data_IF_665147796705
#
_entry.id   IF_665147796705
#
_cell.length_a   1.000
_cell.length_b   1.000
_cell.length_c   1.000
_cell.angle_alpha   90.00
_cell.angle_beta   90.00
_cell.angle_gamma   90.00
#
_symmetry.space_group_name_H-M   'P 1'
#
loop_
_entity.id
_entity.type
_entity.pdbx_description
1 polymer ?
#
# COMPACT_ATOMS: atom_id res chain seq x y z
N UNK A 1 32.87 -7.99 -24.87
CA UNK A 1 33.38 -6.99 -24.59
C UNK A 1 32.24 -6.31 -25.05
N UNK A 2 31.75 -4.95 -24.01
CA UNK A 2 31.54 -3.96 -23.67
C UNK A 2 30.84 -3.46 -22.46
N UNK A 3 31.37 -2.50 -21.19
CA UNK A 3 31.09 -2.36 -20.33
C UNK A 3 30.55 -1.01 -19.48
N UNK A 4 29.87 -1.64 -18.30
CA UNK A 4 29.12 -0.58 -17.67
C UNK A 4 28.09 1.26 -17.73
N UNK A 5 27.26 1.68 -17.46
CA UNK A 5 26.62 3.02 -17.84
C UNK A 5 25.67 3.16 -16.74
N UNK A 6 26.51 3.35 -14.73
CA UNK A 6 25.24 3.61 -13.94
C UNK A 6 25.46 5.22 -14.01
N UNK A 7 24.11 5.41 -14.07
CA UNK A 7 23.88 7.11 -13.78
C UNK A 7 22.44 7.28 -12.94
N UNK A 8 22.39 7.52 -11.95
CA UNK A 8 21.55 7.91 -10.53
C UNK A 8 20.68 9.62 -11.21
N UNK A 9 19.82 9.40 -11.29
CA UNK A 9 19.00 10.52 -11.20
C UNK A 9 17.79 10.72 -10.79
N UNK A 10 17.39 11.65 -9.42
CA UNK A 10 16.41 11.99 -8.96
C UNK A 10 15.13 11.93 -10.20
N UNK A 11 14.20 11.99 -10.54
CA UNK A 11 12.93 13.34 -11.02
C UNK A 11 12.17 12.98 -10.01
N UNK A 12 11.70 14.03 -9.22
CA UNK A 12 10.28 14.07 -8.65
C UNK A 12 9.32 15.07 -10.18
N UNK A 13 8.44 14.08 -10.00
CA UNK A 13 7.11 14.40 -10.96
C UNK A 13 6.38 15.02 -9.93
N UNK A 14 6.25 16.28 -10.32
CA UNK A 14 5.21 17.87 -10.15
C UNK A 14 4.08 17.62 -10.39
N UNK A 15 3.17 17.26 -9.36
CA UNK A 15 1.47 17.11 -10.37
C UNK A 15 0.74 18.63 -10.23
N UNK A 16 0.47 19.22 -11.38
CA UNK A 16 -0.10 20.21 -11.32
C UNK A 16 -1.85 20.19 -10.75
N UNK A 17 -1.78 21.32 -9.83
CA UNK A 17 -3.11 21.32 -9.56
C UNK A 17 -3.39 22.67 -10.47
N UNK A 18 -3.89 22.84 -11.37
CA UNK A 18 -4.88 24.36 -11.31
C UNK A 18 -6.28 24.25 -10.94
N UNK A 19 -7.22 24.66 -10.70
CA UNK A 19 -7.48 26.34 -9.98
C UNK A 19 -8.62 26.39 -9.08
N UNK A 20 -8.28 26.94 -7.84
CA UNK A 20 -9.08 27.92 -7.66
C UNK A 20 -8.65 29.19 -6.72
N UNK A 21 -8.20 30.61 -7.34
CA UNK A 21 -7.64 31.56 -7.17
C UNK A 21 -9.34 32.40 -6.71
N UNK A 22 -9.13 33.83 -6.05
CA UNK A 22 -7.99 34.81 -5.73
C UNK A 22 -7.57 35.51 -4.54
N UNK A 23 -6.71 36.10 -3.93
CA UNK A 23 -6.87 37.93 -4.59
C UNK A 23 -5.86 37.91 -3.87
N UNK A 24 -4.73 39.53 -4.60
CA UNK A 24 -3.65 39.92 -3.86
C UNK A 24 -2.26 40.37 -4.18
N UNK A 25 -1.53 40.50 -4.72
CA UNK A 25 -1.31 41.71 -5.54
C UNK A 25 0.35 41.64 -6.53
N UNK A 26 -0.17 42.05 -7.52
CA UNK A 26 1.02 42.98 -8.24
C UNK A 26 2.25 43.96 -8.05
N UNK A 27 3.61 44.07 -8.30
CA UNK A 27 4.12 43.95 -9.19
C UNK A 27 5.80 43.90 -8.97
N UNK A 28 6.82 44.72 -9.53
CA UNK A 28 6.78 44.10 -11.13
C UNK A 28 8.35 43.16 -11.60
N UNK A 29 8.48 43.24 -12.70
CA UNK A 29 9.46 42.48 -14.12
C UNK A 29 10.36 43.30 -13.95
N UNK A 30 11.96 42.72 -13.68
CA UNK A 30 12.87 43.63 -14.72
C UNK A 30 13.72 42.42 -15.37
N UNK A 31 13.80 42.25 -16.57
CA UNK A 31 14.97 40.82 -17.18
C UNK A 31 16.07 41.88 -16.83
N UNK A 32 17.05 40.61 -16.48
CA UNK A 32 18.57 41.13 -16.83
C UNK A 32 19.58 39.76 -16.55
N UNK A 33 19.55 39.14 -18.07
CA UNK A 33 20.91 38.16 -17.71
C UNK A 33 21.79 38.65 -17.59
N UNK A 34 23.23 38.58 -16.75
CA UNK A 34 24.42 38.48 -17.00
C UNK A 34 25.47 37.27 -16.34
N UNK A 35 26.18 36.65 -17.41
CA UNK A 35 27.23 35.72 -16.86
C UNK A 35 27.93 35.98 -15.71
N UNK A 36 27.85 35.14 -14.84
CA UNK A 36 28.74 35.50 -13.61
C UNK A 36 29.73 34.25 -13.42
N UNK A 37 30.83 34.94 -14.35
CA UNK A 37 32.06 33.50 -14.04
C UNK A 37 33.44 34.34 -14.78
N UNK A 38 33.45 35.99 -14.85
CA UNK A 38 34.66 36.27 -14.96
C UNK A 38 35.29 37.35 -14.13
N UNK A 39 34.52 37.96 -12.90
CA UNK A 39 34.66 39.08 -12.18
C UNK A 39 35.25 39.00 -10.59
N UNK A 40 35.96 37.55 -10.25
CA UNK A 40 36.39 37.09 -8.85
C UNK A 40 38.11 36.86 -9.10
N UNK A 41 38.90 37.94 -9.73
CA UNK A 41 40.18 37.59 -10.09
C UNK A 41 40.69 38.80 -10.32
N UNK A 42 40.48 39.86 -10.01
CA UNK A 42 41.30 41.07 -9.46
C UNK A 42 41.21 41.56 -8.76
N UNK A 43 41.21 41.63 -7.21
CA UNK A 43 42.02 42.88 -6.39
C UNK A 43 41.98 42.42 -4.94
N UNK A 44 43.84 41.94 -4.42
CA UNK A 44 44.42 41.92 -3.74
C UNK A 44 44.18 43.13 -3.00
N UNK A 45 43.54 43.59 -2.03
CA UNK A 45 44.02 44.59 -1.15
C UNK A 45 44.80 43.50 -0.16
N UNK A 46 45.47 43.38 -0.17
CA UNK A 46 46.67 42.74 0.58
C UNK A 46 47.07 43.83 1.55
N UNK A 47 46.26 43.66 3.27
CA UNK A 47 46.95 44.13 4.31
C UNK A 47 46.00 43.68 5.68
N UNK A 48 44.39 43.80 5.58
CA UNK A 48 43.66 43.40 6.49
C UNK A 48 43.17 42.05 7.11
N UNK A 49 43.82 41.19 6.30
CA UNK A 49 43.60 40.13 6.24
C UNK A 49 44.87 39.32 7.51
N UNK A 50 46.02 39.96 7.54
CA UNK A 50 47.70 39.39 8.26
C UNK A 50 47.02 39.13 9.52
N UNK A 51 46.45 40.34 10.57
CA UNK A 51 46.83 40.51 11.85
C UNK A 51 45.83 39.30 11.98
N UNK A 52 44.79 39.31 11.87
CA UNK A 52 43.87 38.01 11.97
C UNK A 52 44.13 36.43 12.05
N UNK A 53 45.22 36.34 10.65
CA UNK A 53 45.76 35.38 11.00
C UNK A 53 46.47 35.30 12.12
N UNK A 54 47.50 36.24 12.31
CA UNK A 54 48.45 36.06 13.63
C UNK A 54 47.83 36.29 15.04
N UNK A 55 46.56 36.55 14.76
CA UNK A 55 45.68 36.65 16.59
C UNK A 55 45.65 34.66 16.41
N UNK A 56 45.05 34.48 15.05
CA UNK A 56 44.75 32.83 15.37
C UNK A 56 45.39 31.86 15.47
N UNK A 57 47.06 32.16 14.96
CA UNK A 57 47.93 31.64 15.24
C UNK A 57 48.64 31.85 16.75
N UNK A 58 48.93 32.91 17.07
CA UNK A 58 49.01 33.35 18.36
C UNK A 58 48.24 32.57 19.43
N UNK A 59 47.17 32.67 19.42
CA UNK A 59 46.45 32.01 19.93
C UNK A 59 46.22 30.43 20.48
N UNK A 60 46.63 29.89 19.03
CA UNK A 60 47.06 28.24 18.68
C UNK A 60 48.40 27.95 19.58
N UNK A 61 49.64 29.19 19.51
CA UNK A 61 50.75 28.82 19.83
C UNK A 61 50.54 28.97 21.65
N UNK A 62 49.92 29.86 21.89
CA UNK A 62 49.74 30.69 23.18
C UNK A 62 48.71 29.22 24.03
N UNK A 63 47.64 28.34 23.86
CA UNK A 63 47.34 27.44 23.83
C UNK A 63 48.37 25.75 23.55
N UNK A 64 49.01 25.76 22.94
CA UNK A 64 50.28 24.69 23.13
C UNK A 64 51.05 24.75 23.80
N UNK A 65 51.63 25.75 24.99
CA UNK A 65 52.58 26.03 26.46
C UNK A 65 52.02 25.77 27.49
N UNK A 66 50.28 25.40 27.55
CA UNK A 66 49.52 24.97 28.39
C UNK A 66 49.68 23.77 28.62
N UNK A 67 50.67 22.92 28.92
CA UNK A 67 50.95 21.52 29.05
C UNK A 67 50.29 20.91 30.07
N UNK A 68 48.64 20.58 30.11
CA UNK A 68 48.58 19.09 30.15
C UNK A 68 48.10 18.22 29.04
N UNK A 69 49.13 18.24 28.50
CA UNK A 69 49.06 17.27 27.16
C UNK A 69 48.63 15.78 27.02
N UNK A 70 48.41 14.98 27.97
CA UNK A 70 47.91 14.34 28.40
C UNK A 70 46.46 13.59 28.44
N UNK A 71 45.89 14.68 28.64
CA UNK A 71 44.87 14.46 29.07
C UNK A 71 43.47 14.83 27.84
N UNK A 72 43.82 16.00 27.53
CA UNK A 72 43.66 16.65 26.37
C UNK A 72 43.52 15.99 24.90
N UNK A 73 44.85 15.13 24.52
CA UNK A 73 44.47 14.11 23.47
C UNK A 73 44.31 12.95 23.47
N UNK A 74 44.25 12.53 24.53
CA UNK A 74 43.47 11.53 24.83
C UNK A 74 42.22 11.44 24.62
N UNK A 75 41.45 12.91 25.65
CA UNK A 75 40.05 12.90 25.55
C UNK A 75 39.61 13.48 24.10
N UNK A 76 40.37 14.33 23.14
CA UNK A 76 40.33 14.31 21.75
C UNK A 76 40.40 12.87 20.68
N UNK A 77 41.00 11.87 21.24
CA UNK A 77 41.28 10.59 20.21
C UNK A 77 40.33 10.11 20.59
N UNK A 78 40.05 10.07 22.07
CA UNK A 78 38.21 9.23 22.26
C UNK A 78 37.30 9.55 22.16
N UNK A 79 36.84 10.96 21.30
CA UNK A 79 35.92 11.49 20.90
C UNK A 79 35.92 10.88 19.60
N UNK A 80 37.02 11.20 18.82
CA UNK A 80 37.06 10.84 17.54
C UNK A 80 37.06 9.26 17.32
N UNK A 81 37.66 8.62 18.44
CA UNK A 81 37.02 7.10 17.65
C UNK A 81 35.42 6.88 17.85
N UNK A 82 34.82 7.77 19.03
CA UNK A 82 33.47 7.51 19.25
C UNK A 82 32.67 8.18 18.32
N UNK A 83 33.22 9.27 17.36
CA UNK A 83 32.59 9.56 15.99
C UNK A 83 32.58 8.55 15.28
N UNK A 84 34.01 8.08 14.74
CA UNK A 84 33.98 6.98 14.08
C UNK A 84 33.36 5.88 14.08
N UNK A 85 33.16 5.23 15.32
CA UNK A 85 32.15 4.66 15.25
C UNK A 85 30.92 4.45 15.63
N UNK A 86 30.29 5.77 15.59
CA UNK A 86 29.14 6.34 15.30
C UNK A 86 28.98 6.33 13.61
N UNK A 87 29.51 6.22 13.29
CA UNK A 87 29.35 6.52 11.40
C UNK A 87 29.42 5.36 11.10
N UNK A 88 30.36 4.69 11.59
CA UNK A 88 30.37 3.17 10.96
C UNK A 88 29.59 2.30 11.36
N UNK A 89 28.75 2.44 12.44
CA UNK A 89 27.63 1.80 12.96
C UNK A 89 26.11 2.26 12.16
N UNK A 90 26.18 3.30 12.25
CA UNK A 90 25.08 4.40 10.91
C UNK A 90 25.07 3.54 9.80
N UNK A 91 26.36 3.60 9.06
CA UNK A 91 26.42 3.04 7.49
C UNK A 91 26.27 1.69 7.26
N UNK A 92 25.89 1.00 8.65
CA UNK A 92 26.37 -0.26 8.49
C UNK A 92 24.70 -0.79 8.97
N UNK A 93 24.08 0.26 9.33
CA UNK A 93 22.23 0.00 9.42
C UNK A 93 22.00 0.62 8.10
N UNK A 94 22.47 1.44 7.60
CA UNK A 94 22.02 2.20 6.17
C UNK A 94 22.13 1.06 4.85
N UNK A 95 23.33 -0.09 4.75
CA UNK A 95 23.50 -1.07 4.07
C UNK A 95 23.04 -2.12 4.51
N UNK A 96 22.43 -2.79 5.57
CA UNK A 96 21.56 -3.16 6.51
C UNK A 96 20.05 -3.02 5.40
N UNK A 97 19.32 -1.57 5.34
CA UNK A 97 18.21 -1.03 5.12
C UNK A 97 18.16 -1.50 3.73
N UNK A 98 19.16 -1.22 3.02
CA UNK A 98 19.36 -0.76 1.30
C UNK A 98 19.11 -2.77 0.93
N UNK A 99 20.07 -3.29 1.46
CA UNK A 99 20.15 -4.68 1.38
C UNK A 99 18.34 -5.72 1.53
N UNK A 100 17.85 -4.93 2.24
CA UNK A 100 16.80 -5.53 2.75
C UNK A 100 15.37 -5.17 1.82
N UNK A 101 15.38 -3.76 2.05
CA UNK A 101 14.75 -3.54 0.61
C UNK A 101 14.63 -4.12 -0.87
N UNK A 102 15.65 -4.28 -1.04
CA UNK A 102 16.57 -4.86 -2.84
C UNK A 102 15.84 -6.09 -2.54
N UNK A 103 16.07 -6.75 -1.41
CA UNK A 103 15.54 -8.35 -1.52
C UNK A 103 14.35 -8.65 -0.80
N UNK A 104 13.28 -7.45 -0.73
CA UNK A 104 11.58 -8.20 -0.86
C UNK A 104 11.29 -6.89 -1.79
N UNK A 105 12.08 -6.68 -2.67
CA UNK A 105 11.35 -5.87 -4.12
C UNK A 105 11.61 -6.67 -4.99
N UNK A 106 13.16 -6.82 -5.32
CA UNK A 106 13.14 -7.90 -6.45
C UNK A 106 12.16 -8.75 -7.03
N UNK A 107 11.40 -9.60 -6.12
CA UNK A 107 10.51 -10.30 -6.91
C UNK A 107 9.03 -9.89 -6.94
N UNK A 108 8.64 -8.68 -7.01
CA UNK A 108 7.53 -7.75 -6.80
C UNK A 108 7.40 -6.91 -8.69
N UNK A 109 8.18 -6.56 -8.85
CA UNK A 109 8.44 -6.29 -10.23
C UNK A 109 7.44 -6.84 -11.47
N UNK A 110 7.72 -8.14 -11.27
CA UNK A 110 7.14 -9.36 -12.22
C UNK A 110 5.57 -9.29 -11.66
N UNK A 111 5.03 -8.63 -10.42
CA UNK A 111 3.69 -8.54 -10.10
C UNK A 111 2.69 -7.28 -10.28
N UNK A 112 4.05 -5.92 -10.68
CA UNK A 112 3.69 -4.58 -10.55
C UNK A 112 2.38 -4.08 -11.48
N UNK A 113 2.12 -4.72 -12.89
CA UNK A 113 1.28 -4.43 -13.35
C UNK A 113 0.24 -4.79 -13.13
N UNK A 114 -0.46 -6.24 -12.77
CA UNK A 114 -1.47 -6.88 -12.16
C UNK A 114 -1.56 -5.93 -10.86
N UNK A 115 -0.96 -5.79 -9.85
CA UNK A 115 -1.00 -4.85 -8.61
C UNK A 115 -1.46 -3.35 -8.99
N UNK A 116 -1.43 -2.61 -9.74
CA UNK A 116 -1.56 -1.09 -10.44
C UNK A 116 -3.09 -1.59 -11.36
N UNK A 117 -3.48 -2.65 -11.64
CA UNK A 117 -4.75 -2.49 -12.30
C UNK A 117 -5.65 -3.06 -10.77
N UNK A 118 -5.44 -3.94 -9.73
CA UNK A 118 -6.08 -4.49 -8.94
C UNK A 118 -6.26 -2.86 -7.79
N UNK A 119 -5.14 -2.04 -7.55
CA UNK A 119 -5.34 -0.76 -7.39
C UNK A 119 -6.67 -0.10 -7.74
N UNK A 120 -6.54 -0.17 -9.02
CA UNK A 120 -7.36 1.23 -9.69
C UNK A 120 -9.08 0.47 -9.79
N UNK A 121 -9.17 -1.07 -9.67
CA UNK A 121 -10.66 -1.43 -9.51
C UNK A 121 -11.01 -1.31 -8.03
N UNK A 122 -10.14 -1.78 -7.41
CA UNK A 122 -10.55 -1.05 -5.51
C UNK A 122 -10.98 0.30 -5.49
N UNK A 123 -10.09 1.20 -6.19
CA UNK A 123 -10.35 2.57 -6.12
C UNK A 123 -11.94 3.07 -6.75
N UNK A 124 -12.03 2.42 -7.48
CA UNK A 124 -13.50 2.55 -8.04
C UNK A 124 -14.30 1.68 -7.43
N UNK A 125 -14.23 0.61 -6.58
CA UNK A 125 -14.84 0.52 -6.11
C UNK A 125 -15.37 1.12 -4.97
N UNK A 126 -14.42 1.60 -4.03
CA UNK A 126 -14.68 2.14 -2.91
C UNK A 126 -15.34 4.29 -3.33
N UNK A 127 -15.20 4.55 -4.15
CA UNK A 127 -15.58 5.15 -5.03
C UNK A 127 -17.27 5.29 -5.29
N UNK A 128 -17.10 4.37 -5.68
CA UNK A 128 -18.73 4.07 -6.13
C UNK A 128 -19.58 3.74 -4.87
N UNK A 129 -18.92 3.35 -3.54
CA UNK A 129 -19.68 2.94 -2.29
C UNK A 129 -19.73 4.34 -2.12
N UNK A 130 -18.82 5.24 -1.82
CA UNK A 130 -18.91 6.62 -1.78
C UNK A 130 -20.56 7.12 -2.09
N UNK A 131 -20.14 7.28 -3.36
CA UNK A 131 -21.24 7.91 -4.66
C UNK A 131 -22.36 7.05 -4.24
N UNK A 132 -22.72 5.98 -3.57
CA UNK A 132 -24.42 5.32 -3.56
C UNK A 132 -24.59 5.48 -2.07
N UNK A 133 -23.93 6.32 -1.06
CA UNK A 133 -24.30 6.62 -0.03
C UNK A 133 -24.75 8.00 0.41
N UNK A 134 -24.32 8.94 -0.59
CA UNK A 134 -24.22 10.71 -0.97
C UNK A 134 -25.21 10.69 -1.36
N UNK A 135 -25.78 9.98 -2.85
CA UNK A 135 -26.66 10.35 -3.28
C UNK A 135 -28.02 8.88 -3.65
N UNK A 136 -29.24 9.05 -3.50
CA UNK A 136 -30.11 8.52 -3.77
C UNK A 136 -30.73 8.31 -5.21
N UNK A 137 -29.08 7.92 -6.21
CA UNK A 137 -28.93 7.92 -7.24
C UNK A 137 -29.62 7.08 -8.09
N UNK A 138 -30.57 6.39 -8.87
CA UNK A 138 -31.43 5.57 -9.79
C UNK A 138 -30.06 4.82 -9.94
N UNK A 139 -30.01 3.39 -10.12
CA UNK A 139 -28.67 2.45 -10.80
C UNK A 139 -28.96 3.58 -12.28
N UNK A 140 -27.47 3.70 -13.03
CA UNK A 140 -27.20 3.94 -13.71
C UNK A 140 -27.05 2.51 -15.03
N UNK A 141 -27.64 2.99 -16.22
CA UNK A 141 -28.16 1.74 -17.09
C UNK A 141 -26.55 1.27 -17.45
N UNK A 142 -26.66 -0.17 -17.04
CA UNK A 142 -25.39 -1.53 -17.55
C UNK A 142 -23.93 -0.62 -16.95
N UNK A 143 -23.87 -0.38 -15.67
CA UNK A 143 -22.54 -0.14 -14.76
C UNK A 143 -22.04 -1.79 -15.07
N UNK A 144 -20.75 -1.34 -15.54
CA UNK A 144 -19.95 -2.96 -15.75
C UNK A 144 -19.46 -3.59 -14.46
N UNK A 145 -19.22 -4.87 -14.07
CA UNK A 145 -19.28 -5.30 -13.00
C UNK A 145 -17.80 -4.75 -12.61
N UNK A 146 -17.85 -4.68 -11.53
CA UNK A 146 -15.95 -4.69 -11.03
C UNK A 146 -15.60 -6.06 -10.87
N UNK A 147 -14.71 -6.84 -11.81
CA UNK A 147 -14.60 -7.79 -10.92
C UNK A 147 -12.50 -8.18 -11.20
N UNK A 148 -12.38 -8.47 -9.57
CA UNK A 148 -10.80 -8.37 -9.33
C UNK A 148 -10.46 -10.08 -10.09
N UNK A 149 -9.61 -10.19 -11.06
CA UNK A 149 -9.53 -11.55 -11.74
C UNK A 149 -8.38 -11.86 -10.57
N UNK A 150 -7.78 -12.88 -10.85
CA UNK A 150 -7.09 -13.89 -10.14
C UNK A 150 -5.61 -13.46 -10.00
N UNK A 151 -4.88 -13.02 -11.07
CA UNK A 151 -3.64 -12.24 -11.22
C UNK A 151 -3.66 -10.77 -10.10
N UNK A 152 -4.67 -10.51 -10.54
CA UNK A 152 -4.27 -8.80 -9.48
C UNK A 152 -4.73 -9.38 -8.16
N UNK A 153 -5.55 -10.66 -7.56
CA UNK A 153 -5.82 -10.94 -6.20
C UNK A 153 -4.09 -11.29 -5.82
N UNK A 154 -3.65 -11.99 -6.34
CA UNK A 154 -2.28 -12.54 -6.24
C UNK A 154 -0.99 -11.27 -5.97
N UNK A 155 -1.27 -10.38 -6.85
CA UNK A 155 -0.51 -9.11 -7.13
C UNK A 155 -0.46 -8.60 -5.49
N UNK A 156 -1.43 -8.19 -5.24
CA UNK A 156 -2.25 -7.42 -3.91
C UNK A 156 -1.58 -8.28 -3.09
N UNK A 157 -1.81 -9.45 -2.73
CA UNK A 157 -1.37 -10.10 -1.86
C UNK A 157 -0.11 -10.42 -1.48
N UNK A 158 0.72 -10.14 -2.81
CA UNK A 158 2.02 -10.31 -2.85
C UNK A 158 2.71 -9.02 -2.46
N UNK A 159 2.18 -7.70 -2.32
CA UNK A 159 2.34 -6.87 -2.07
C UNK A 159 2.79 -6.81 -0.55
N UNK A 160 1.10 -6.88 -0.37
CA UNK A 160 0.75 -7.20 1.73
C UNK A 160 1.75 -7.71 1.99
N UNK A 161 1.94 -8.95 1.66
CA UNK A 161 2.81 -9.98 1.97
C UNK A 161 4.40 -9.53 2.15
N UNK A 162 4.81 -8.48 1.62
CA UNK A 162 6.40 -8.07 1.49
C UNK A 162 6.24 -6.62 2.14
N UNK A 163 5.08 -6.15 2.06
CA UNK A 163 4.71 -4.69 2.52
C UNK A 163 5.01 -4.80 4.46
N UNK A 164 4.22 -6.03 4.80
CA UNK A 164 4.38 -6.40 6.36
C UNK A 164 5.53 -7.15 6.71
N UNK A 165 6.26 -7.42 6.11
CA UNK A 165 7.57 -8.08 6.59
C UNK A 165 8.80 -6.71 5.91
N UNK A 166 8.93 -5.84 5.04
CA UNK A 166 9.50 -4.71 5.52
C UNK A 166 8.72 -3.77 6.88
N UNK A 167 7.99 -3.61 7.11
CA UNK A 167 6.82 -2.87 8.22
C UNK A 167 7.78 -3.56 9.69
N UNK A 168 7.94 -4.69 9.12
CA UNK A 168 8.52 -5.45 10.99
C UNK A 168 10.10 -5.23 10.92
N UNK A 169 10.66 -5.25 9.71
CA UNK A 169 11.99 -5.18 9.23
C UNK A 169 12.43 -3.56 9.89
N UNK A 170 11.70 -2.36 9.21
CA UNK A 170 11.91 -1.06 9.78
C UNK A 170 11.81 -0.85 11.12
N UNK A 171 11.49 -1.60 11.75
CA UNK A 171 11.08 -1.67 13.30
C UNK A 171 12.49 -2.44 13.85
N UNK A 172 12.54 -3.26 13.38
CA UNK A 172 14.32 -3.62 14.29
C UNK A 172 15.42 -3.21 13.97
N UNK A 173 15.30 -2.27 12.09
CA UNK A 173 16.71 -1.20 12.29
C UNK A 173 16.17 0.02 12.77
N UNK A 174 15.38 0.45 13.07
CA UNK A 174 14.80 1.75 13.91
C UNK A 174 15.64 1.66 15.78
N UNK A 175 15.39 0.22 15.64
CA UNK A 175 16.09 -0.21 16.95
C UNK A 175 17.05 -0.30 17.68
N UNK A 176 18.16 -1.26 16.19
CA UNK A 176 19.31 -0.47 15.94
C UNK A 176 19.96 0.66 15.75
N UNK A 177 19.32 1.52 15.19
CA UNK A 177 20.12 3.23 14.86
C UNK A 177 19.86 3.79 15.97
N UNK A 178 18.63 2.88 16.66
CA UNK A 178 18.42 4.34 18.30
C UNK A 178 19.38 3.61 19.26
N UNK A 179 19.68 2.30 19.20
CA UNK A 179 20.93 1.52 19.90
C UNK A 179 21.90 1.97 19.28
N UNK A 180 22.51 2.83 18.08
CA UNK A 180 23.78 3.14 17.70
C UNK A 180 23.80 4.82 17.67
N UNK A 181 22.99 5.96 17.32
CA UNK A 181 23.09 6.99 17.66
C UNK A 181 22.37 7.75 18.59
N UNK A 182 22.16 6.84 20.16
CA UNK A 182 21.53 7.44 21.54
C UNK A 182 20.75 8.24 21.38
N UNK A 183 20.26 8.52 20.00
CA UNK A 183 18.71 9.31 20.12
C UNK A 183 17.65 8.27 20.35
N UNK A 184 16.68 8.58 20.57
CA UNK A 184 15.27 7.87 20.22
C UNK A 184 14.58 8.55 19.59
N UNK A 185 14.97 8.31 17.96
CA UNK A 185 14.02 8.34 16.83
C UNK A 185 12.97 7.50 17.08
N UNK A 186 11.65 8.03 17.35
CA UNK A 186 10.44 7.44 17.25
C UNK A 186 9.68 6.87 15.60
N UNK A 187 9.40 5.68 15.46
CA UNK A 187 9.15 5.68 13.52
C UNK A 187 7.65 6.34 13.71
N UNK A 188 7.50 7.41 12.66
CA UNK A 188 6.30 8.47 12.43
C UNK A 188 4.96 7.45 12.04
N UNK A 189 4.80 6.19 11.27
CA UNK A 189 3.78 4.93 11.76
C UNK A 189 3.99 4.42 12.28
N UNK A 190 2.87 3.38 13.31
CA UNK A 190 3.39 2.43 13.80
C UNK A 190 2.85 1.21 13.09
N UNK A 191 2.67 1.12 11.73
CA UNK A 191 2.13 -0.16 11.32
C UNK A 191 1.71 -1.62 12.48
N UNK A 192 1.02 -1.39 12.76
CA UNK A 192 0.39 -2.49 13.61
C UNK A 192 -0.77 -3.04 13.23
N UNK A 193 -0.83 -4.34 12.49
CA UNK A 193 -2.09 -5.05 11.64
C UNK A 193 -2.34 -5.71 13.07
N UNK A 194 -3.54 -5.59 13.53
CA UNK A 194 -4.30 -6.12 14.05
C UNK A 194 -3.82 -7.95 14.38
N UNK A 195 -3.81 -8.52 12.80
CA UNK A 195 -3.49 -9.66 12.80
C UNK A 195 -2.14 -9.95 12.59
N UNK A 196 -1.65 -11.29 12.70
CA UNK A 196 -0.31 -12.05 12.17
C UNK A 196 -0.55 -12.02 11.11
N UNK A 197 0.44 -12.02 10.04
CA UNK A 197 0.64 -12.46 8.86
C UNK A 197 -0.21 -13.57 8.19
N UNK A 198 0.85 -14.51 8.76
CA UNK A 198 0.07 -15.97 8.66
C UNK A 198 -1.48 -16.17 9.29
N UNK A 199 -1.59 -15.84 9.98
CA UNK A 199 -3.35 -15.99 10.48
C UNK A 199 -4.12 -15.09 9.01
N UNK A 200 -3.75 -14.46 8.71
CA UNK A 200 -4.43 -13.64 7.54
C UNK A 200 -4.03 -14.93 6.38
N UNK A 201 -2.91 -14.86 6.02
CA UNK A 201 -2.73 -15.93 4.79
C UNK A 201 -3.69 -17.25 4.85
N UNK A 202 -3.57 -17.72 6.12
CA UNK A 202 -4.17 -19.07 6.30
C UNK A 202 -5.64 -18.79 5.69
N UNK A 203 -6.33 -17.70 6.52
CA UNK A 203 -7.54 -17.01 5.98
C UNK A 203 -7.82 -17.07 5.07
N UNK A 204 -7.19 -16.03 3.55
CA UNK A 204 -7.00 -16.19 2.45
C UNK A 204 -6.63 -17.61 1.50
N UNK A 205 -6.28 -18.52 2.00
CA UNK A 205 -5.94 -19.85 1.68
C UNK A 205 -7.22 -20.74 1.78
N UNK A 206 -8.02 -20.59 3.35
CA UNK A 206 -9.05 -21.10 3.62
C UNK A 206 -10.25 -20.32 2.47
N UNK A 207 -10.47 -19.13 2.77
CA UNK A 207 -11.77 -19.34 1.41
C UNK A 207 -11.49 -19.18 0.24
N UNK A 208 -10.17 -19.29 -0.28
CA UNK A 208 -9.97 -19.77 -1.62
C UNK A 208 -9.85 -18.21 -2.68
N UNK A 209 -9.10 -17.27 -1.86
CA UNK A 209 -9.19 -15.90 -1.95
C UNK A 209 -8.41 -15.99 -3.51
N UNK A 210 -7.32 -16.47 -3.70
CA UNK A 210 -6.82 -16.38 -5.24
C UNK A 210 -7.39 -17.70 -5.69
N UNK A 211 -8.62 -18.69 -5.96
CA UNK A 211 -8.82 -19.51 -6.35
C UNK A 211 -10.13 -18.27 -7.52
N UNK A 212 -10.31 -19.02 -8.57
CA UNK A 212 -10.89 -18.09 -9.56
C UNK A 212 -12.17 -17.45 -8.83
N UNK A 213 -13.23 -18.14 -7.84
CA UNK A 213 -14.30 -17.89 -7.22
C UNK A 213 -13.79 -17.63 -5.85
N UNK A 214 -14.52 -16.84 -5.29
CA UNK A 214 -14.06 -16.63 -3.87
C UNK A 214 -14.87 -17.43 -3.26
N UNK A 215 -14.73 -18.65 -2.27
CA UNK A 215 -15.29 -19.28 -1.43
C UNK A 215 -16.03 -19.02 -0.52
N UNK A 216 -17.14 -18.82 -0.34
CA UNK A 216 -18.35 -18.26 0.76
C UNK A 216 -18.69 -19.10 1.28
N UNK A 217 -18.57 -19.75 1.02
CA UNK A 217 -19.29 -21.23 2.08
C UNK A 217 -18.30 -22.42 1.87
N UNK A 218 -18.36 -23.03 3.44
CA UNK A 218 -16.70 -23.87 3.45
C UNK A 218 -16.86 -24.87 2.73
N UNK A 219 -15.66 -25.68 2.41
CA UNK A 219 -15.56 -26.89 1.51
C UNK A 219 -16.29 -27.47 2.42
N UNK A 220 -16.42 -28.06 3.49
CA UNK A 220 -16.68 -29.21 4.29
C UNK A 220 -18.54 -28.84 4.16
N UNK A 221 -19.21 -27.86 4.09
CA UNK A 221 -20.24 -27.63 4.16
C UNK A 221 -20.46 -28.03 2.85
N UNK A 222 -20.17 -27.59 1.92
CA UNK A 222 -20.44 -27.99 0.12
C UNK A 222 -20.58 -29.38 0.18
N UNK A 223 -19.66 -30.28 0.53
CA UNK A 223 -19.55 -31.89 0.37
C UNK A 223 -20.55 -32.07 1.02
N UNK A 224 -21.38 -32.17 2.15
CA UNK A 224 -22.21 -32.04 3.00
C UNK A 224 -23.60 -31.86 2.30
N UNK A 225 -23.64 -30.97 1.37
CA UNK A 225 -25.07 -30.52 0.50
C UNK A 225 -25.90 -29.51 1.94
N UNK A 226 -25.34 -29.73 2.83
CA UNK A 226 -26.41 -28.61 3.82
C UNK A 226 -26.38 -26.90 3.49
N UNK A 227 -27.71 -26.80 3.27
CA UNK A 227 -27.99 -25.52 3.10
C UNK A 227 -26.93 -23.65 3.89
N UNK A 228 -26.53 -23.28 3.27
CA UNK A 228 -25.58 -22.33 4.19
C UNK A 228 -26.72 -21.43 5.11
N UNK A 229 -26.48 -21.11 6.44
CA UNK A 229 -27.04 -20.35 6.96
C UNK A 229 -26.11 -19.58 7.86
N UNK A 230 -26.71 -18.24 8.37
CA UNK A 230 -26.39 -17.43 9.02
C UNK A 230 -26.15 -18.27 10.63
N UNK A 231 -27.00 -19.09 10.94
CA UNK A 231 -26.85 -19.73 12.08
C UNK A 231 -25.77 -20.60 12.09
N UNK A 232 -25.05 -21.22 10.97
CA UNK A 232 -23.76 -22.09 10.84
C UNK A 232 -23.23 -21.51 10.26
N UNK A 233 -22.69 -20.19 10.12
CA UNK A 233 -21.97 -19.44 9.29
C UNK A 233 -21.46 -19.60 8.13
N UNK A 234 -22.34 -19.76 7.29
CA UNK A 234 -22.17 -20.80 6.15
C UNK A 234 -20.67 -21.96 6.19
N UNK A 235 -20.84 -22.47 6.79
CA UNK A 235 -20.13 -23.98 7.63
C UNK A 235 -18.72 -23.48 8.18
N UNK A 236 -18.73 -22.20 8.44
CA UNK A 236 -16.96 -21.41 9.38
C UNK A 236 -17.37 -21.72 10.46
N UNK A 237 -18.42 -22.62 11.28
CA UNK A 237 -18.31 -22.63 12.71
C UNK A 237 -19.17 -21.19 13.27
N UNK A 238 -18.00 -20.95 14.13
CA UNK A 238 -17.87 -19.05 14.99
C UNK A 238 -17.62 -18.13 13.64
N UNK A 239 -18.10 -16.92 14.36
CA UNK A 239 -17.19 -15.93 13.88
C UNK A 239 -15.73 -15.84 13.94
N UNK A 240 -15.33 -16.18 15.19
CA UNK A 240 -13.76 -16.18 15.70
C UNK A 240 -13.28 -17.36 15.30
N UNK A 241 -13.73 -18.60 13.96
CA UNK A 241 -13.26 -19.57 13.77
C UNK A 241 -13.08 -19.31 11.90
N UNK A 242 -13.99 -18.42 11.86
CA UNK A 242 -14.26 -17.76 9.98
C UNK A 242 -12.89 -17.50 9.34
N UNK A 243 -12.51 -17.39 8.28
CA UNK A 243 -11.88 -16.59 7.76
C UNK A 243 -12.02 -15.27 7.76
N UNK A 244 -13.41 -14.80 7.89
CA UNK A 244 -14.02 -13.13 7.14
C UNK A 244 -13.45 -12.43 7.96
N UNK A 245 -13.49 -12.86 9.49
CA UNK A 245 -12.96 -12.00 10.65
C UNK A 245 -11.57 -11.39 10.52
N UNK A 246 -10.71 -11.57 9.74
CA UNK A 246 -9.32 -10.73 9.39
C UNK A 246 -9.97 -9.61 8.64
N UNK A 247 -10.93 -9.52 7.95
CA UNK A 247 -10.99 -8.38 6.85
C UNK A 247 -12.24 -7.57 7.06
N UNK A 248 -12.84 -8.14 7.97
CA UNK A 248 -14.23 -6.71 8.43
C UNK A 248 -14.28 -6.42 9.88
N UNK A 249 -14.48 -5.37 10.21
CA UNK A 249 -14.12 -5.25 11.54
C UNK A 249 -15.34 -5.60 12.75
N UNK A 250 -16.17 -6.05 12.35
CA UNK A 250 -17.30 -6.78 13.03
C UNK A 250 -17.80 -7.81 12.58
N UNK A 251 -18.82 -9.01 13.23
CA UNK A 251 -19.69 -9.89 12.45
C UNK A 251 -21.00 -9.62 11.51
N UNK A 252 -21.23 -8.33 12.23
CA UNK A 252 -22.30 -7.40 11.73
C UNK A 252 -22.14 -6.90 10.32
N UNK A 253 -20.75 -6.18 10.13
CA UNK A 253 -20.38 -6.21 8.92
C UNK A 253 -20.45 -7.13 7.63
N UNK A 254 -19.73 -8.58 8.62
CA UNK A 254 -20.15 -9.30 7.03
C UNK A 254 -21.37 -9.71 6.99
N UNK A 255 -22.45 -10.22 8.20
CA UNK A 255 -23.27 -10.68 8.09
C UNK A 255 -24.35 -9.63 7.04
N UNK A 256 -23.77 -8.25 7.29
CA UNK A 256 -25.06 -7.32 6.10
C UNK A 256 -24.09 -7.18 4.87
N UNK A 257 -22.88 -7.69 4.64
CA UNK A 257 -22.31 -7.73 3.00
C UNK A 257 -23.12 -9.25 2.40
N UNK A 258 -23.02 -10.20 3.43
CA UNK A 258 -23.20 -11.73 2.84
C UNK A 258 -25.11 -11.72 2.52
N UNK A 259 -25.82 -10.76 2.85
CA UNK A 259 -27.16 -11.17 3.02
C UNK A 259 -27.55 -10.25 1.68
N UNK A 260 -26.66 -9.65 1.32
CA UNK A 260 -26.82 -8.91 -0.10
C UNK A 260 -26.88 -10.37 -1.10
N UNK A 261 -25.53 -11.06 -1.01
CA UNK A 261 -25.37 -12.53 -2.00
C UNK A 261 -26.69 -12.83 -1.79
N UNK A 262 -26.91 -13.72 -0.42
CA UNK A 262 -28.25 -14.35 -0.31
C UNK A 262 -29.47 -13.80 -1.21
N UNK A 263 -29.80 -12.79 -0.69
CA UNK A 263 -30.59 -11.91 -1.59
C UNK A 263 -31.21 -11.91 -3.22
N UNK A 264 -29.70 -11.88 -3.50
CA UNK A 264 -29.27 -11.76 -4.85
C UNK A 264 -29.60 -13.29 -5.42
N UNK A 265 -28.75 -13.81 -4.50
CA UNK A 265 -29.38 -15.55 -4.73
C UNK A 265 -30.84 -15.98 -5.22
N UNK A 266 -31.27 -15.38 -3.98
CA UNK A 266 -32.69 -15.90 -3.48
C UNK A 266 -33.71 -14.91 -4.72
N UNK A 267 -33.21 -13.93 -5.41
CA UNK A 267 -34.00 -14.01 -6.59
C UNK A 267 -33.34 -14.06 -8.15
N UNK A 268 -32.83 -14.76 -8.15
CA UNK A 268 -32.20 -15.70 -9.21
C UNK A 268 -32.95 -16.81 -8.93
N UNK A 269 -33.01 -17.23 -7.96
CA UNK A 269 -33.69 -18.90 -7.52
C UNK A 269 -35.19 -18.61 -7.64
N UNK A 270 -35.85 -17.71 -7.73
CA UNK A 270 -36.97 -17.18 -7.48
C UNK A 270 -38.05 -17.11 -8.89
N UNK A 271 -36.57 -16.76 -10.17
CA UNK A 271 -36.48 -16.00 -11.08
C UNK A 271 -36.46 -17.40 -11.48
N UNK A 272 -36.15 -18.40 -11.72
CA UNK A 272 -35.77 -19.70 -12.59
C UNK A 272 -36.84 -20.18 -12.03
N UNK A 273 -36.86 -20.58 -10.56
CA UNK A 273 -38.68 -21.17 -10.31
C UNK A 273 -40.09 -20.72 -11.25
N UNK A 274 -39.88 -19.35 -11.15
CA UNK A 274 -41.14 -18.69 -11.81
C UNK A 274 -41.29 -19.10 -13.12
N UNK A 275 -39.85 -19.08 -14.20
CA UNK A 275 -39.66 -20.29 -15.07
C UNK A 275 -39.65 -21.61 -15.09
N UNK A 276 -40.39 -22.40 -14.40
CA UNK A 276 -40.11 -23.92 -14.53
C UNK A 276 -41.12 -23.74 -15.66
N UNK A 277 -42.39 -23.58 -16.25
CA UNK A 277 -43.08 -23.85 -16.79
C UNK A 277 -42.38 -23.52 -18.33
N UNK A 278 -41.07 -22.89 -18.28
CA UNK A 278 -40.16 -22.66 -19.34
C UNK A 278 -39.45 -24.31 -20.38
N UNK A 279 -39.40 -25.14 -19.37
CA UNK A 279 -39.08 -26.90 -19.57
C UNK A 279 -39.66 -27.31 -20.99
N UNK A 280 -41.29 -26.56 -21.08
CA UNK A 280 -41.54 -27.07 -22.40
C UNK A 280 -41.13 -25.94 -23.83
N UNK A 281 -40.46 -24.76 -23.48
CA UNK A 281 -39.84 -24.64 -24.63
C UNK A 281 -38.56 -24.80 -25.12
N UNK A 282 -37.90 -26.02 -24.49
CA UNK A 282 -36.79 -26.84 -24.96
C UNK A 282 -36.85 -27.33 -26.39
N UNK A 283 -38.48 -28.00 -26.56
CA UNK A 283 -39.03 -28.10 -27.65
C UNK A 283 -38.46 -27.20 -28.93
N UNK A 284 -39.22 -26.04 -28.34
CA UNK A 284 -38.56 -24.64 -29.70
C UNK A 284 -36.80 -24.80 -29.65
N UNK A 285 -36.08 -25.48 -29.49
CA UNK A 285 -34.85 -25.14 -29.80
C UNK A 285 -34.18 -23.99 -28.79
N UNK A 286 -33.03 -23.73 -29.04
CA UNK A 286 -32.15 -22.64 -28.32
C UNK A 286 -33.12 -21.42 -28.23
N UNK A 287 -33.95 -20.73 -29.48
CA UNK A 287 -34.72 -19.67 -29.75
C UNK A 287 -35.74 -19.73 -28.41
N UNK A 288 -36.17 -20.61 -27.96
CA UNK A 288 -37.42 -20.63 -27.11
C UNK A 288 -36.72 -20.63 -25.92
N UNK A 289 -35.70 -21.49 -25.40
CA UNK A 289 -34.85 -20.97 -24.38
C UNK A 289 -34.27 -19.49 -23.90
N UNK A 290 -33.59 -18.95 -25.22
CA UNK A 290 -33.19 -17.85 -24.87
C UNK A 290 -34.31 -16.50 -24.83
N UNK A 291 -35.42 -16.79 -25.20
CA UNK A 291 -36.54 -15.75 -25.29
C UNK A 291 -37.19 -16.04 -23.54
N UNK A 292 -36.98 -17.40 -23.25
CA UNK A 292 -37.82 -17.92 -21.78
C UNK A 292 -37.05 -17.16 -20.99
N UNK A 293 -35.72 -17.42 -20.64
CA UNK A 293 -34.95 -16.74 -19.80
C UNK A 293 -34.08 -15.70 -19.69
N UNK A 294 -34.85 -14.82 -21.15
CA UNK A 294 -34.19 -13.45 -21.51
C UNK A 294 -33.59 -12.51 -20.46
N UNK A 295 -33.97 -12.51 -19.15
CA UNK A 295 -33.81 -12.07 -18.33
C UNK A 295 -32.56 -12.68 -17.12
N UNK A 296 -31.98 -14.16 -17.60
CA UNK A 296 -31.05 -15.19 -16.48
C UNK A 296 -29.57 -13.92 -15.89
N UNK A 297 -29.56 -13.84 -17.60
CA UNK A 297 -28.20 -13.28 -17.12
C UNK A 297 -27.82 -11.69 -16.52
N UNK A 298 -28.96 -11.14 -15.97
CA UNK A 298 -29.07 -10.15 -15.45
C UNK A 298 -29.08 -10.29 -14.18
N UNK A 299 -30.01 -11.34 -13.84
CA UNK A 299 -29.85 -11.75 -12.03
C UNK A 299 -28.54 -12.29 -11.90
N UNK A 300 -27.74 -13.17 -12.70
CA UNK A 300 -26.92 -14.27 -12.46
C UNK A 300 -25.43 -12.82 -12.35
N UNK A 301 -25.58 -11.69 -13.13
CA UNK A 301 -24.63 -10.08 -12.91
C UNK A 301 -24.76 -10.04 -11.90
N UNK A 302 -26.05 -10.15 -11.01
CA UNK A 302 -26.34 -9.30 -9.95
C UNK A 302 -25.72 -10.14 -8.73
N UNK A 303 -26.13 -11.55 -8.92
CA UNK A 303 -25.30 -12.38 -7.73
C UNK A 303 -23.69 -12.17 -7.81
N UNK A 304 -23.23 -12.38 -8.84
CA UNK A 304 -21.57 -12.01 -9.37
C UNK A 304 -21.37 -10.29 -8.81
N UNK A 305 -21.95 -9.32 -8.75
CA UNK A 305 -21.63 -7.96 -8.64
C UNK A 305 -21.13 -8.02 -6.56
N UNK A 306 -22.58 -9.01 -6.58
CA UNK A 306 -22.51 -9.01 -4.84
C UNK A 306 -21.52 -10.03 -4.05
N UNK A 307 -21.20 -11.33 -4.84
CA UNK A 307 -19.90 -12.11 -4.70
C UNK A 307 -18.49 -11.38 -5.06
N UNK A 308 -18.31 -10.39 -6.12
CA UNK A 308 -17.33 -9.33 -5.90
C UNK A 308 -17.08 -8.35 -5.16
N UNK A 309 -18.13 -7.98 -4.86
CA UNK A 309 -18.19 -7.00 -3.50
C UNK A 309 -17.33 -7.05 -2.93
N UNK A 310 -17.58 -8.84 -2.14
CA UNK A 310 -16.80 -9.15 -0.48
C UNK A 310 -15.13 -9.02 -1.25
N UNK A 311 -14.60 -9.74 -2.24
CA UNK A 311 -13.57 -9.80 -2.80
C UNK A 311 -12.52 -8.19 -3.12
N UNK A 312 -13.56 -7.64 -3.58
CA UNK A 312 -12.87 -6.06 -3.53
C UNK A 312 -13.22 -5.29 -2.64
N UNK A 313 -13.65 -5.77 -1.03
CA UNK A 313 -13.72 -5.30 0.29
C UNK A 313 -12.02 -5.89 0.76
N UNK A 314 -12.24 -7.49 0.77
CA UNK A 314 -10.61 -7.82 1.50
C UNK A 314 -9.53 -7.27 0.68
N UNK A 315 -9.25 -6.88 -0.73
CA UNK A 315 -8.36 -6.04 -1.22
C UNK A 315 -8.51 -4.92 -0.30
N UNK A 316 -9.04 -4.15 -0.89
CA UNK A 316 -9.25 -3.00 0.00
C UNK A 316 -8.63 -2.74 1.37
N UNK A 317 -9.43 -4.18 2.50
CA UNK A 317 -8.72 -3.97 3.54
C UNK A 317 -6.94 -4.05 3.36
N UNK A 318 -6.31 -4.83 2.92
CA UNK A 318 -4.79 -5.37 2.41
C UNK A 318 -4.17 -3.68 1.93
N UNK A 319 -4.68 -3.40 1.23
CA UNK A 319 -4.94 -2.07 0.55
C UNK A 319 -5.12 -0.91 1.33
N UNK A 320 -5.51 -0.53 2.57
CA UNK A 320 -5.72 0.23 3.47
C UNK A 320 -4.51 -0.23 4.80
N UNK A 321 -4.03 -1.77 5.05
CA UNK A 321 -3.09 -1.89 5.64
C UNK A 321 -1.83 -0.96 5.85
N UNK A 322 -1.61 -0.82 3.78
CA UNK A 322 -0.39 -0.79 3.16
C UNK A 322 -0.56 0.75 2.96
N UNK A 323 -1.19 1.59 3.58
CA UNK A 323 -1.75 2.77 3.63
C UNK A 323 -1.70 3.53 1.70
N UNK A 324 -2.69 2.74 1.34
CA UNK A 324 -2.63 2.95 -0.05
C UNK A 324 -3.90 3.80 -0.54
N UNK A 325 -4.95 3.34 0.43
CA UNK A 325 -6.32 3.90 0.40
C UNK A 325 -6.67 4.86 1.33
N UNK A 326 -7.53 5.69 1.34
CA UNK A 326 -8.08 6.52 2.25
C UNK A 326 -9.23 6.19 3.40
#
# INVERSE_FOLDING_TARGET
>A
MYYLGLIGGGRQLEIKNKEIAPVLGSLPVKDEKPTFLSDFKHHLSKDSENWKIREIVEKDLTIKNQVDEKGHSVDLVNNLNSQVSLESGVLKVDQDTTQKYSDHTKGLFIHLKDFQKGLEMVSKFQQKQRLRSQRATKPSKREDILVLNKPARQSIKKFYESFDKLSREEKNLLTKLNEVSGHREKSKKKFDSRYKLQDVLVGLKRMGWEDDAVGLVSKTLSRKRIKPTLANWYGWGSWESSPWKYFFDSAEEWKSKISVVDREKQALEKYLTSKRGCIASMIFGKWGVDRCYSEKSKYEGKVSEAEEAISLHIAAWMLRQMNLLS
#
